data_IF_924854345883
#
_entry.id   IF_924854345883
#
_cell.length_a   1.000
_cell.length_b   1.000
_cell.length_c   1.000
_cell.angle_alpha   90.00
_cell.angle_beta   90.00
_cell.angle_gamma   90.00
#
_symmetry.space_group_name_H-M   'P 1'
#
loop_
_entity.id
_entity.type
_entity.pdbx_description
1 polymer ?
#
# COMPACT_ATOMS: atom_id res chain seq x y z
N UNK A 1 -92.55 -13.43 -57.86
CA UNK A 1 -91.43 -13.54 -57.11
C UNK A 1 -90.36 -13.88 -57.12
N UNK A 2 -89.31 -12.87 -57.72
CA UNK A 2 -87.76 -13.26 -58.68
C UNK A 2 -86.95 -13.35 -57.45
N UNK A 3 -86.00 -14.16 -57.28
CA UNK A 3 -84.57 -14.22 -57.07
C UNK A 3 -83.62 -13.89 -57.68
N UNK A 4 -82.77 -12.57 -57.13
CA UNK A 4 -81.75 -12.03 -57.72
C UNK A 4 -80.55 -13.21 -57.48
N UNK A 5 -79.72 -13.67 -58.46
CA UNK A 5 -78.27 -14.53 -58.66
C UNK A 5 -77.63 -13.29 -58.01
N UNK A 6 -76.73 -13.86 -57.14
CA UNK A 6 -75.53 -12.91 -56.63
C UNK A 6 -74.14 -13.50 -57.59
N UNK A 7 -73.47 -13.43 -58.26
CA UNK A 7 -72.39 -13.78 -58.98
C UNK A 7 -70.86 -13.38 -57.77
N UNK A 8 -70.15 -13.98 -57.51
CA UNK A 8 -69.51 -14.28 -56.10
C UNK A 8 -67.73 -13.90 -57.36
N UNK A 9 -67.26 -12.73 -57.34
CA UNK A 9 -65.99 -12.55 -57.83
C UNK A 9 -64.69 -12.88 -56.66
N UNK A 10 -64.19 -13.78 -56.77
CA UNK A 10 -62.84 -14.51 -56.36
C UNK A 10 -61.65 -13.44 -56.78
N UNK A 11 -61.38 -12.93 -55.86
CA UNK A 11 -59.76 -11.99 -56.21
C UNK A 11 -58.67 -12.58 -55.70
N UNK A 12 -57.68 -13.15 -56.49
CA UNK A 12 -56.44 -13.92 -56.05
C UNK A 12 -55.23 -12.81 -55.01
N UNK A 13 -55.25 -12.46 -54.46
CA UNK A 13 -54.04 -11.74 -53.69
C UNK A 13 -52.88 -12.80 -53.56
N UNK A 14 -51.82 -11.84 -54.49
CA UNK A 14 -50.67 -12.20 -54.41
C UNK A 14 -49.91 -11.81 -53.24
N UNK A 15 -48.63 -12.61 -52.25
CA UNK A 15 -48.37 -12.33 -51.27
C UNK A 15 -46.84 -11.83 -51.62
N UNK A 16 -46.63 -10.66 -51.90
CA UNK A 16 -45.08 -10.65 -52.32
C UNK A 16 -44.32 -10.35 -50.84
N UNK A 17 -43.61 -11.54 -50.97
CA UNK A 17 -42.30 -11.65 -49.56
C UNK A 17 -41.27 -10.38 -49.87
N UNK A 18 -41.27 -9.66 -48.92
CA UNK A 18 -39.97 -8.77 -49.03
C UNK A 18 -38.95 -9.29 -48.24
N UNK A 19 -37.78 -9.76 -49.26
CA UNK A 19 -36.51 -10.36 -48.21
C UNK A 19 -36.43 -9.19 -47.62
N UNK A 20 -35.87 -9.36 -46.17
CA UNK A 20 -35.30 -8.52 -44.75
C UNK A 20 -33.60 -9.08 -45.32
N UNK A 21 -32.80 -7.88 -45.75
CA UNK A 21 -31.68 -8.02 -45.52
C UNK A 21 -31.16 -8.06 -43.93
N UNK A 22 -30.37 -9.23 -43.78
CA UNK A 22 -29.54 -9.59 -42.74
C UNK A 22 -28.67 -9.08 -42.45
N UNK A 23 -29.02 -7.89 -41.32
CA UNK A 23 -27.68 -7.23 -40.47
C UNK A 23 -26.32 -8.07 -40.15
N UNK A 24 -25.45 -8.06 -40.60
CA UNK A 24 -24.28 -8.74 -39.74
C UNK A 24 -24.17 -7.86 -38.79
N UNK A 25 -24.31 -8.10 -37.56
CA UNK A 25 -23.67 -7.96 -36.26
C UNK A 25 -22.21 -8.14 -36.56
N UNK A 26 -21.22 -6.67 -36.31
CA UNK A 26 -20.14 -6.78 -35.79
C UNK A 26 -19.84 -7.24 -34.57
N UNK A 27 -18.79 -8.30 -34.66
CA UNK A 27 -18.42 -8.64 -32.99
C UNK A 27 -18.23 -7.63 -32.10
N UNK A 28 -19.04 -7.53 -31.02
CA UNK A 28 -17.97 -6.68 -30.06
C UNK A 28 -17.17 -6.88 -29.94
N UNK A 29 -16.16 -5.51 -29.68
CA UNK A 29 -15.00 -5.67 -29.24
C UNK A 29 -14.60 -5.79 -28.13
N UNK A 30 -14.35 -7.16 -27.80
CA UNK A 30 -14.45 -7.01 -26.19
C UNK A 30 -12.94 -5.92 -25.81
N UNK A 31 -13.91 -4.91 -24.62
CA UNK A 31 -12.81 -4.42 -24.48
C UNK A 31 -11.87 -4.79 -23.51
N UNK A 32 -10.57 -4.54 -23.67
CA UNK A 32 -9.48 -5.31 -23.05
C UNK A 32 -9.47 -4.63 -21.61
N UNK A 33 -9.67 -5.56 -20.70
CA UNK A 33 -9.35 -5.46 -19.31
C UNK A 33 -8.25 -4.45 -19.27
N UNK A 34 -8.66 -3.23 -18.18
CA UNK A 34 -7.69 -2.23 -18.33
C UNK A 34 -6.68 -2.68 -17.65
N UNK A 35 -5.15 -2.76 -17.97
CA UNK A 35 -3.97 -3.62 -17.06
C UNK A 35 -3.59 -3.15 -16.05
N UNK A 36 -4.16 -3.98 -15.28
CA UNK A 36 -3.78 -3.31 -13.78
C UNK A 36 -2.67 -2.48 -13.53
N UNK A 37 -2.44 -2.15 -12.07
CA UNK A 37 -1.14 -1.83 -12.48
C UNK A 37 0.82 -2.34 -11.62
N UNK A 38 0.05 -3.22 -12.10
CA UNK A 38 1.68 -4.53 -11.22
C UNK A 38 1.33 -4.87 -13.25
N UNK A 39 2.74 -5.88 -13.95
CA UNK A 39 2.71 -6.47 -14.30
C UNK A 39 3.55 -5.71 -15.70
N UNK A 40 3.21 -4.73 -15.39
CA UNK A 40 3.45 -3.66 -16.66
C UNK A 40 4.83 -3.44 -17.28
N UNK A 41 6.02 -4.27 -16.89
CA UNK A 41 7.24 -4.61 -17.37
C UNK A 41 7.61 -6.43 -17.04
N UNK A 42 8.17 -7.04 -18.28
CA UNK A 42 8.58 -8.21 -17.61
C UNK A 42 9.94 -8.78 -16.83
N UNK A 43 10.45 -7.61 -16.51
CA UNK A 43 11.87 -7.88 -16.03
C UNK A 43 12.03 -6.51 -15.12
N UNK A 44 12.73 -7.32 -13.82
CA UNK A 44 12.51 -6.47 -12.75
C UNK A 44 13.27 -4.58 -13.13
N UNK A 45 13.48 -3.71 -12.55
CA UNK A 45 14.06 -2.85 -13.30
C UNK A 45 14.97 -2.30 -12.63
N UNK A 46 15.93 -1.21 -12.28
CA UNK A 46 16.66 -0.98 -11.45
C UNK A 46 15.67 0.02 -10.86
N UNK A 47 15.45 -0.19 -9.54
CA UNK A 47 14.23 1.25 -8.40
C UNK A 47 15.34 1.80 -7.98
N UNK A 48 14.79 2.95 -7.87
CA UNK A 48 15.66 4.75 -7.35
C UNK A 48 14.42 5.04 -6.62
N UNK A 49 13.45 4.78 -6.56
CA UNK A 49 12.41 5.04 -5.39
C UNK A 49 11.74 3.98 -4.81
N UNK A 50 11.84 4.18 -3.34
CA UNK A 50 10.72 2.99 -2.50
C UNK A 50 9.73 3.73 -1.69
N UNK A 51 8.32 3.46 -1.72
CA UNK A 51 6.99 4.09 -1.24
C UNK A 51 6.86 2.92 0.08
N UNK A 52 6.82 3.46 1.09
CA UNK A 52 6.13 3.41 2.51
C UNK A 52 4.92 3.78 2.35
N UNK A 53 3.44 2.94 2.55
CA UNK A 53 2.11 3.36 3.39
C UNK A 53 1.92 2.63 4.26
N UNK A 54 1.88 3.65 6.03
CA UNK A 54 1.91 2.23 7.09
C UNK A 54 0.13 2.90 7.42
N UNK A 55 -0.42 1.53 7.68
CA UNK A 55 -1.82 1.89 8.41
C UNK A 55 -1.65 1.02 9.18
N UNK A 56 -2.80 1.09 9.98
CA UNK A 56 -2.94 0.66 11.53
C UNK A 56 -3.78 -0.16 12.39
N UNK A 57 -3.18 -1.15 13.04
CA UNK A 57 -4.29 -1.73 14.07
C UNK A 57 -5.48 -2.59 13.85
N UNK A 58 -4.94 -3.32 12.30
CA UNK A 58 -5.50 -4.41 11.56
C UNK A 58 -4.95 -5.83 11.09
N UNK A 59 -5.40 -6.84 11.78
CA UNK A 59 -4.58 -7.72 11.65
C UNK A 59 -5.01 -8.32 10.14
N UNK A 60 -4.73 -9.20 9.86
CA UNK A 60 -4.83 -10.03 8.10
C UNK A 60 -5.68 -10.09 7.73
N UNK A 61 -6.66 -11.00 8.77
CA UNK A 61 -8.09 -11.52 8.72
C UNK A 61 -9.50 -10.55 8.77
N UNK A 62 -8.70 -9.12 9.21
CA UNK A 62 -9.48 -7.93 9.14
C UNK A 62 -9.61 -7.67 7.70
N UNK A 63 -8.60 -7.69 6.91
CA UNK A 63 -8.62 -6.62 5.85
C UNK A 63 -9.03 -7.49 4.20
N UNK A 64 -7.60 -8.26 4.94
CA UNK A 64 -7.28 -9.87 3.33
C UNK A 64 -8.88 -10.60 3.34
N UNK A 65 -9.53 -10.68 2.39
CA UNK A 65 -10.79 -11.22 1.85
C UNK A 65 -12.03 -10.24 2.49
N UNK A 66 -11.93 -9.09 3.25
CA UNK A 66 -12.91 -8.16 3.68
C UNK A 66 -13.26 -7.31 2.48
N UNK A 67 -14.06 -7.75 1.01
CA UNK A 67 -13.98 -6.97 0.26
C UNK A 67 -15.54 -6.10 0.22
N UNK A 68 -16.17 -6.22 1.40
CA UNK A 68 -17.41 -4.98 1.83
C UNK A 68 -16.37 -3.69 2.04
N UNK A 69 -15.51 -4.03 2.93
CA UNK A 69 -15.14 -2.64 3.78
C UNK A 69 -13.54 -2.32 3.15
N UNK A 70 -13.09 -3.26 2.61
CA UNK A 70 -11.79 -2.96 1.81
C UNK A 70 -11.90 -3.21 0.50
N UNK A 71 -12.73 -2.66 -0.36
CA UNK A 71 -12.77 -3.19 -1.84
C UNK A 71 -11.30 -3.00 -2.57
N UNK A 72 -10.97 -1.70 -2.02
CA UNK A 72 -9.90 -1.10 -3.30
C UNK A 72 -8.22 -2.14 -2.60
N UNK A 73 -8.16 -2.13 -1.42
CA UNK A 73 -7.05 -3.21 -1.08
C UNK A 73 -7.27 -4.29 -1.56
N UNK A 74 -8.23 -5.01 -1.14
CA UNK A 74 -8.59 -6.40 -2.40
C UNK A 74 -8.54 -6.60 -3.51
N UNK A 75 -8.40 -5.43 -4.40
CA UNK A 75 -8.37 -5.05 -5.64
C UNK A 75 -6.83 -5.06 -6.11
N UNK A 76 -6.42 -4.49 -5.04
CA UNK A 76 -4.88 -4.19 -5.08
C UNK A 76 -3.98 -5.55 -5.04
N UNK A 77 -4.26 -6.46 -3.79
CA UNK A 77 -4.22 -7.21 -3.47
C UNK A 77 -4.17 -8.43 -4.44
N UNK A 78 -4.83 -8.56 -5.28
CA UNK A 78 -5.30 -9.72 -6.55
C UNK A 78 -4.41 -8.99 -8.02
N UNK A 79 -4.59 -7.51 -8.15
CA UNK A 79 -3.79 -7.00 -9.25
C UNK A 79 -2.15 -7.15 -8.92
N UNK A 80 -1.94 -7.29 -7.92
CA UNK A 80 -0.26 -7.27 -7.59
C UNK A 80 0.46 -7.98 -7.39
N UNK A 81 1.11 -7.89 -6.10
CA UNK A 81 1.53 -9.38 -4.93
C UNK A 81 0.77 -8.95 -2.96
N UNK A 82 0.72 -10.20 -2.52
CA UNK A 82 0.34 -10.16 -1.49
C UNK A 82 0.87 -11.03 -0.85
N UNK A 83 1.87 -11.08 0.30
CA UNK A 83 2.57 -11.49 1.55
C UNK A 83 2.09 -11.67 2.45
N UNK A 84 1.18 -13.23 2.11
CA UNK A 84 0.57 -13.84 3.05
C UNK A 84 0.93 -14.23 4.45
N UNK A 85 1.85 -14.16 4.85
CA UNK A 85 2.85 -14.58 6.01
C UNK A 85 3.25 -13.76 6.47
N UNK A 86 3.40 -12.51 7.13
CA UNK A 86 3.82 -11.15 7.22
C UNK A 86 3.66 -10.42 8.51
N UNK A 87 4.32 -10.52 9.56
CA UNK A 87 4.26 -10.13 10.86
C UNK A 87 4.79 -9.10 10.92
N UNK A 88 4.20 -8.25 11.85
CA UNK A 88 4.70 -7.36 12.85
C UNK A 88 5.65 -7.62 13.92
N UNK A 89 6.55 -6.79 14.37
CA UNK A 89 7.65 -7.03 15.63
C UNK A 89 6.96 -7.45 16.68
N UNK A 90 5.84 -6.46 17.64
CA UNK A 90 5.59 -5.89 18.60
C UNK A 90 4.18 -5.32 18.62
N UNK A 91 3.60 -4.86 20.17
CA UNK A 91 2.90 -4.14 20.47
C UNK A 91 3.29 -3.41 21.69
N UNK A 92 2.95 -1.94 21.61
CA UNK A 92 2.12 -1.07 21.10
C UNK A 92 2.75 -0.47 19.00
N UNK A 93 2.31 0.25 18.78
CA UNK A 93 2.12 0.90 17.60
C UNK A 93 3.83 1.52 17.04
N UNK A 94 4.36 2.07 18.32
CA UNK A 94 5.80 2.81 18.34
C UNK A 94 6.75 1.59 18.00
N UNK A 95 7.17 0.78 18.93
CA UNK A 95 8.07 0.04 18.42
C UNK A 95 8.23 -0.67 17.05
N UNK A 96 6.97 -0.79 16.25
CA UNK A 96 7.15 -1.26 15.01
C UNK A 96 7.87 -0.54 14.32
N UNK A 97 7.26 0.81 14.11
CA UNK A 97 7.43 2.17 13.56
C UNK A 97 9.38 1.92 13.57
N UNK A 98 9.86 2.18 14.96
CA UNK A 98 11.54 2.63 15.21
C UNK A 98 11.81 0.77 14.32
N UNK A 99 11.22 -0.26 14.99
CA UNK A 99 12.12 -1.43 14.35
C UNK A 99 12.09 -1.13 12.96
N UNK A 100 11.19 -0.83 12.58
CA UNK A 100 11.14 -0.79 10.49
C UNK A 100 11.98 0.13 9.90
N UNK A 101 12.07 0.82 10.40
CA UNK A 101 13.10 2.07 10.30
C UNK A 101 14.78 1.86 10.45
N UNK A 102 14.99 1.32 11.81
CA UNK A 102 16.19 0.89 11.95
C UNK A 102 17.03 -0.16 12.22
N UNK A 103 15.61 -1.50 12.18
CA UNK A 103 16.33 -2.79 12.50
C UNK A 103 16.68 -2.63 13.69
N UNK A 104 16.22 -1.97 14.77
CA UNK A 104 16.48 -2.06 16.67
C UNK A 104 15.78 -3.15 16.83
N UNK A 105 15.84 -3.61 17.46
CA UNK A 105 15.09 -5.15 18.39
C UNK A 105 15.70 -5.09 20.11
N UNK A 106 15.58 -6.09 20.41
CA UNK A 106 15.33 -6.68 22.09
C UNK A 106 15.27 -5.01 23.16
N UNK A 107 16.23 -5.43 24.30
CA UNK A 107 16.69 -4.23 24.93
C UNK A 107 16.26 -2.67 23.99
N UNK A 108 17.13 -2.39 22.84
CA UNK A 108 17.10 -1.33 22.07
C UNK A 108 16.12 -0.44 21.67
N UNK A 109 14.96 -1.38 21.59
CA UNK A 109 13.23 -1.27 21.38
C UNK A 109 12.33 -0.73 22.29
N UNK A 110 12.97 -1.75 23.58
CA UNK A 110 11.99 -1.22 24.63
C UNK A 110 11.76 0.38 25.16
N UNK A 111 12.34 1.55 25.21
CA UNK A 111 12.11 2.65 25.20
C UNK A 111 10.92 2.82 24.59
N UNK A 112 10.61 2.56 23.51
CA UNK A 112 9.36 2.74 22.81
C UNK A 112 8.26 2.33 23.08
N UNK A 113 8.09 0.82 24.25
CA UNK A 113 6.45 0.23 24.10
C UNK A 113 5.69 1.12 25.36
N UNK A 114 5.79 2.30 24.63
CA UNK A 114 4.21 3.14 25.63
C UNK A 114 3.93 4.25 24.95
N UNK A 115 4.31 4.02 23.70
CA UNK A 115 3.88 5.30 22.76
C UNK A 115 4.32 6.25 23.25
N UNK A 116 5.29 6.26 23.67
CA UNK A 116 5.65 7.87 24.17
C UNK A 116 6.09 8.68 23.33
N UNK A 117 5.85 10.34 23.63
CA UNK A 117 6.47 11.39 22.12
C UNK A 117 7.93 11.56 22.51
N UNK A 118 8.84 11.82 21.25
CA UNK A 118 9.50 12.06 21.27
C UNK A 118 10.36 12.57 22.88
N UNK A 119 11.49 12.20 23.19
CA UNK A 119 12.25 12.75 24.33
C UNK A 119 13.72 12.12 24.96
N UNK A 120 14.93 12.26 25.87
CA UNK A 120 15.58 11.57 25.99
C UNK A 120 15.76 10.41 26.64
N UNK A 121 14.19 9.61 27.19
CA UNK A 121 14.25 8.58 27.48
C UNK A 121 12.98 7.99 26.37
N UNK A 122 12.92 8.63 25.46
CA UNK A 122 11.97 7.97 24.28
C UNK A 122 12.61 8.34 22.58
N UNK A 123 13.65 8.24 22.81
CA UNK A 123 14.82 8.56 21.16
C UNK A 123 15.55 7.40 21.26
N UNK A 124 16.37 7.55 20.13
CA UNK A 124 17.81 6.77 19.89
C UNK A 124 18.78 7.66 19.20
N UNK A 125 19.73 7.39 18.80
CA UNK A 125 21.17 7.74 18.51
C UNK A 125 21.59 6.80 17.12
N UNK A 126 20.70 5.46 17.09
CA UNK A 126 20.60 4.48 16.32
C UNK A 126 20.54 5.01 14.87
N UNK A 127 20.79 4.26 13.94
CA UNK A 127 20.78 4.62 12.54
C UNK A 127 19.47 4.30 11.91
N UNK A 128 19.28 5.04 10.95
CA UNK A 128 17.77 4.97 10.24
C UNK A 128 17.95 4.88 8.70
N UNK A 129 16.93 3.80 8.13
CA UNK A 129 16.92 4.43 6.54
C UNK A 129 16.62 5.39 6.53
N UNK A 130 17.00 6.52 7.20
CA UNK A 130 16.38 8.17 6.60
C UNK A 130 17.84 8.65 6.43
N UNK A 131 18.79 8.03 7.41
CA UNK A 131 20.36 8.46 7.44
C UNK A 131 21.27 7.50 6.93
N UNK A 132 21.04 6.74 6.02
CA UNK A 132 21.71 6.03 4.76
C UNK A 132 22.16 6.54 3.82
N UNK A 133 22.48 7.54 3.76
CA UNK A 133 22.56 8.60 2.38
C UNK A 133 21.70 8.74 1.08
N UNK A 134 20.74 8.25 1.12
CA UNK A 134 20.02 8.18 0.07
C UNK A 134 19.15 9.56 0.15
N UNK A 135 18.03 10.11 -0.34
CA UNK A 135 16.91 11.13 0.04
C UNK A 135 16.11 10.58 0.36
N UNK A 136 15.69 11.30 1.33
CA UNK A 136 13.84 11.24 2.31
C UNK A 136 12.59 11.80 2.54
N UNK A 137 11.82 11.22 2.15
CA UNK A 137 11.24 12.66 3.72
C UNK A 137 9.74 11.29 3.97
N UNK A 138 9.11 11.71 5.23
CA UNK A 138 8.22 11.56 5.38
C UNK A 138 7.18 12.57 5.08
N UNK A 139 5.85 11.94 5.15
CA UNK A 139 4.82 12.06 4.59
C UNK A 139 3.61 12.16 5.75
N UNK A 140 3.47 12.77 6.68
CA UNK A 140 2.22 12.78 7.41
C UNK A 140 1.26 13.66 7.75
N UNK A 141 0.30 12.94 7.29
CA UNK A 141 -1.68 13.64 7.83
C UNK A 141 -1.49 14.15 8.42
N UNK A 142 -2.25 15.34 8.39
CA UNK A 142 -2.84 16.29 9.53
C UNK A 142 -1.53 16.62 10.73
N UNK A 143 -0.17 16.51 10.04
CA UNK A 143 0.60 16.89 10.57
C UNK A 143 0.46 18.47 10.59
N UNK A 144 0.79 19.14 12.22
CA UNK A 144 0.63 20.68 12.19
C UNK A 144 1.70 21.60 11.53
N UNK A 145 3.68 20.85 11.57
CA UNK A 145 3.87 21.83 11.00
C UNK A 145 5.61 20.24 10.69
N UNK A 146 6.40 20.78 9.86
CA UNK A 146 7.84 20.00 9.38
C UNK A 146 8.22 19.25 11.31
N UNK A 147 8.61 18.07 11.12
CA UNK A 147 9.42 17.53 12.26
C UNK A 147 8.09 17.55 13.48
N UNK A 148 6.94 17.59 13.31
CA UNK A 148 6.28 17.96 14.84
C UNK A 148 6.74 16.54 15.66
N UNK A 149 7.06 17.51 16.87
CA UNK A 149 7.47 16.35 18.20
C UNK A 149 6.09 15.50 19.34
N UNK A 150 5.48 15.88 18.68
CA UNK A 150 3.77 15.72 19.70
C UNK A 150 2.17 16.00 19.28
N UNK A 151 1.51 14.85 19.10
CA UNK A 151 0.67 15.07 19.16
C UNK A 151 -0.24 15.95 18.85
N UNK A 152 -0.83 16.41 17.74
CA UNK A 152 -1.42 17.09 17.65
C UNK A 152 -3.44 16.89 16.58
N UNK A 153 -4.63 16.89 17.30
CA UNK A 153 -5.85 16.56 16.34
C UNK A 153 -5.42 14.92 16.04
N UNK A 154 -5.25 14.64 14.69
CA UNK A 154 -5.37 13.47 14.31
C UNK A 154 -4.21 12.85 13.93
N UNK A 155 -3.20 13.86 14.01
CA UNK A 155 -1.99 13.86 13.62
C UNK A 155 -1.04 13.14 15.26
N UNK A 156 -0.55 11.73 14.77
CA UNK A 156 0.02 11.00 16.05
C UNK A 156 1.29 11.00 16.00
N UNK A 157 2.12 11.79 16.88
CA UNK A 157 3.82 11.65 16.83
C UNK A 157 4.00 10.14 16.77
N UNK A 158 3.71 9.09 17.33
CA UNK A 158 4.44 7.66 17.26
C UNK A 158 4.23 7.16 15.85
N UNK A 159 3.14 7.74 15.50
CA UNK A 159 3.48 7.25 13.59
C UNK A 159 4.23 7.68 12.91
N UNK A 160 4.71 8.91 13.46
CA UNK A 160 6.20 9.45 12.80
C UNK A 160 7.87 9.11 13.26
N UNK A 161 8.08 8.25 12.46
CA UNK A 161 9.74 7.76 13.06
C UNK A 161 10.59 8.97 13.30
N UNK A 162 10.70 10.14 12.28
CA UNK A 162 11.78 10.71 12.10
C UNK A 162 11.92 11.57 13.65
N UNK A 163 11.13 12.30 14.33
CA UNK A 163 11.52 12.71 15.24
C UNK A 163 12.25 11.88 16.64
N UNK A 164 12.24 11.10 16.67
CA UNK A 164 12.96 10.01 17.47
C UNK A 164 14.47 9.72 17.34
N UNK A 165 14.94 10.05 15.47
CA UNK A 165 16.22 9.91 15.95
C UNK A 165 17.03 11.40 16.20
N UNK A 166 17.72 11.39 17.19
CA UNK A 166 18.35 12.22 17.89
C UNK A 166 19.62 12.87 16.60
N UNK A 167 20.00 12.00 15.92
CA UNK A 167 21.13 12.28 15.25
C UNK A 167 21.18 12.29 13.93
N UNK A 168 19.63 12.35 13.32
CA UNK A 168 19.12 12.17 12.32
C UNK A 168 19.35 13.90 11.64
N UNK A 169 20.10 13.93 10.48
CA UNK A 169 19.82 15.53 9.73
C UNK A 169 18.39 15.60 8.95
N UNK A 170 18.16 16.86 8.93
CA UNK A 170 16.66 17.36 7.99
C UNK A 170 15.65 17.27 8.41
N UNK A 171 15.23 16.90 9.74
CA UNK A 171 14.22 16.46 9.96
C UNK A 171 12.63 17.63 9.87
N UNK A 172 13.28 18.95 10.44
CA UNK A 172 12.80 20.04 10.13
C UNK A 172 12.25 20.41 8.45
N UNK A 173 13.23 19.81 7.46
CA UNK A 173 12.85 19.92 5.92
C UNK A 173 12.68 19.00 5.41
N UNK A 174 12.31 17.47 6.14
CA UNK A 174 12.43 16.54 5.01
C UNK A 174 11.01 15.20 5.59
N UNK A 175 11.06 15.91 7.04
CA UNK A 175 9.64 15.38 7.54
C UNK A 175 8.50 16.59 7.88
N UNK A 176 7.58 15.90 6.76
CA UNK A 176 6.82 17.38 6.20
C UNK A 176 5.16 17.38 6.23
N UNK A 177 4.18 17.57 6.20
CA UNK A 177 2.94 17.78 5.99
C UNK A 177 2.76 16.96 4.59
N UNK A 178 1.57 15.89 4.61
CA UNK A 178 1.21 14.75 3.70
C UNK A 178 1.34 15.73 2.39
N UNK A 179 0.56 17.35 2.99
CA UNK A 179 0.27 17.93 1.14
C UNK A 179 1.44 17.99 -0.04
N UNK A 180 2.51 17.70 0.61
CA UNK A 180 3.85 18.15 -0.28
C UNK A 180 4.09 17.17 -1.25
N UNK A 181 3.16 15.98 -0.51
CA UNK A 181 2.96 14.28 -1.56
C UNK A 181 2.87 14.43 -2.91
N UNK A 182 1.97 15.82 -3.07
CA UNK A 182 1.33 15.84 -4.66
C UNK A 182 2.36 16.64 -5.24
N UNK A 183 3.05 17.34 -4.77
CA UNK A 183 3.85 18.62 -5.74
C UNK A 183 5.28 17.69 -5.87
N UNK A 184 5.84 16.89 -4.61
CA UNK A 184 7.36 16.08 -5.18
C UNK A 184 6.87 15.03 -5.87
N UNK A 185 5.38 14.39 -6.27
CA UNK A 185 4.98 13.70 -7.17
C UNK A 185 5.31 14.12 -8.63
N UNK A 186 4.44 15.27 -8.40
CA UNK A 186 4.24 16.27 -10.27
C UNK A 186 5.53 16.23 -10.68
N UNK A 187 6.43 17.00 -10.09
CA UNK A 187 7.82 17.15 -10.20
C UNK A 187 9.05 16.18 -10.89
N UNK A 188 9.41 16.51 -12.08
CA UNK A 188 10.24 15.56 -12.61
C UNK A 188 11.69 15.65 -11.57
N UNK A 189 12.03 14.58 -10.99
CA UNK A 189 13.34 14.35 -9.86
C UNK A 189 12.75 15.18 -8.85
N UNK A 190 11.96 15.25 -8.09
CA UNK A 190 11.52 15.76 -6.96
C UNK A 190 11.07 14.76 -5.83
N UNK A 191 10.84 13.27 -6.35
CA UNK A 191 10.24 12.43 -5.74
C UNK A 191 11.47 11.65 -4.70
N UNK A 192 11.73 11.74 -3.45
CA UNK A 192 13.13 10.96 -2.89
C UNK A 192 13.04 9.75 -2.88
N UNK A 193 14.16 9.13 -3.28
CA UNK A 193 14.88 7.60 -2.76
C UNK A 193 13.74 7.01 -1.81
N UNK A 194 13.81 6.96 -1.00
CA UNK A 194 13.13 6.61 0.08
C UNK A 194 11.57 7.82 0.90
N UNK A 195 10.27 7.27 0.72
CA UNK A 195 9.18 8.03 1.02
C UNK A 195 8.47 7.22 1.91
N UNK A 196 7.98 7.68 3.18
CA UNK A 196 7.33 7.29 4.39
C UNK A 196 6.26 7.77 4.42
N UNK A 197 5.18 7.30 4.15
CA UNK A 197 3.72 7.93 4.22
C UNK A 197 2.85 7.56 5.58
N UNK A 198 2.35 8.49 6.04
CA UNK A 198 1.31 8.41 6.91
C UNK A 198 0.12 8.66 7.00
N UNK A 199 -1.12 8.31 7.33
CA UNK A 199 -2.51 8.46 7.07
C UNK A 199 -2.41 8.86 8.59
N UNK A 200 -3.63 9.95 8.63
CA UNK A 200 -3.74 10.25 10.11
C UNK A 200 -4.65 9.15 10.82
N UNK A 201 -4.84 9.40 11.95
CA UNK A 201 -5.98 8.37 12.96
C UNK A 201 -6.72 7.68 12.52
N UNK A 202 -7.52 8.44 11.57
CA UNK A 202 -8.86 8.55 10.72
C UNK A 202 -8.58 7.38 9.76
N UNK A 203 -7.92 8.12 9.14
CA UNK A 203 -7.47 7.22 7.75
C UNK A 203 -6.83 6.48 7.92
N UNK A 204 -5.72 6.01 8.86
CA UNK A 204 -4.91 4.73 8.89
C UNK A 204 -5.77 3.87 9.68
N UNK A 205 -6.97 4.18 9.56
CA UNK A 205 -7.72 3.03 10.70
C UNK A 205 -7.61 2.95 11.90
N UNK A 206 -6.68 3.74 12.76
CA UNK A 206 -6.18 2.94 13.81
C UNK A 206 -7.90 3.61 14.82
N UNK A 207 -8.20 5.12 14.64
CA UNK A 207 -9.29 5.40 14.90
C UNK A 207 -10.86 5.69 14.27
N UNK A 208 -10.10 5.42 12.60
CA UNK A 208 -11.84 5.57 11.71
C UNK A 208 -11.40 3.85 11.89
N UNK A 209 -12.53 3.67 10.50
CA UNK A 209 -12.92 2.05 10.29
C UNK A 209 -12.22 1.74 8.96
N UNK A 210 -12.55 0.48 8.69
CA UNK A 210 -11.81 0.01 7.33
C UNK A 210 -12.38 0.32 6.06
N UNK A 211 -13.49 0.62 6.30
CA UNK A 211 -13.99 1.24 4.69
C UNK A 211 -13.35 2.98 4.73
N UNK A 212 -13.46 3.85 5.34
CA UNK A 212 -12.44 4.64 5.94
C UNK A 212 -11.30 5.00 5.57
N UNK A 213 -9.76 3.94 5.83
CA UNK A 213 -8.80 3.95 5.18
C UNK A 213 -8.68 3.10 3.92
N UNK A 214 -9.53 2.32 3.34
CA UNK A 214 -9.64 1.86 1.96
C UNK A 214 -10.22 2.82 1.00
N UNK A 215 -10.85 4.02 1.87
CA UNK A 215 -10.81 5.24 0.63
C UNK A 215 -10.51 5.66 0.19
N UNK A 216 -9.48 6.29 1.41
CA UNK A 216 -8.44 7.36 1.68
C UNK A 216 -7.42 6.29 0.06
N UNK A 217 -6.90 4.95 0.58
CA UNK A 217 -5.91 4.61 -0.38
C UNK A 217 -6.41 4.37 -1.63
N UNK A 218 -8.01 4.12 -1.61
CA UNK A 218 -8.35 4.81 -3.17
C UNK A 218 -8.54 5.87 -4.25
N UNK A 219 -8.03 6.60 -3.05
CA UNK A 219 -8.30 8.36 -3.10
C UNK A 219 -6.66 8.88 -3.75
N UNK A 220 -5.60 8.33 -2.98
CA UNK A 220 -4.29 8.33 -2.93
C UNK A 220 -3.71 7.69 -3.86
N UNK A 221 -3.40 6.83 -3.57
CA UNK A 221 -2.68 5.55 -4.11
C UNK A 221 -2.17 6.02 -6.07
N UNK A 222 -4.03 5.98 -6.52
CA UNK A 222 -3.60 6.44 -7.82
C UNK A 222 -2.72 7.08 -8.26
N UNK A 223 -2.50 8.72 -7.85
CA UNK A 223 -1.69 9.57 -7.62
C UNK A 223 -0.20 9.23 -7.73
N UNK A 224 0.24 8.20 -6.75
CA UNK A 224 1.68 7.79 -6.49
C UNK A 224 1.77 7.00 -7.99
N UNK A 225 0.47 6.07 -8.49
CA UNK A 225 0.97 5.11 -9.73
C UNK A 225 0.51 5.60 -10.86
N UNK A 226 0.07 7.01 -10.78
CA UNK A 226 0.09 8.19 -12.38
C UNK A 226 1.34 8.62 -12.37
N UNK A 227 2.49 8.77 -11.27
CA UNK A 227 3.63 9.29 -11.37
C UNK A 227 4.96 9.15 -12.05
N UNK A 228 6.07 9.64 -12.80
CA UNK A 228 6.83 9.68 -13.57
C UNK A 228 7.43 8.10 -13.26
N UNK A 229 8.02 8.53 -11.83
CA UNK A 229 8.53 7.45 -11.18
C UNK A 229 7.86 6.39 -11.20
N UNK A 230 6.61 6.05 -11.11
CA UNK A 230 5.88 4.64 -11.13
C UNK A 230 5.94 4.08 -12.74
N UNK A 231 5.94 4.79 -13.40
CA UNK A 231 4.88 4.70 -15.03
C UNK A 231 6.36 4.79 -15.72
N UNK A 232 7.55 5.22 -15.29
CA UNK A 232 8.54 4.69 -15.76
C UNK A 232 9.34 3.27 -15.36
N UNK A 233 8.78 2.79 -14.57
CA UNK A 233 9.17 1.47 -13.93
C UNK A 233 10.03 1.95 -12.72
N UNK A 234 10.27 2.48 -12.08
CA UNK A 234 11.57 3.07 -11.01
C UNK A 234 11.28 3.22 -9.62
N UNK A 235 9.96 2.99 -9.47
CA UNK A 235 9.21 3.33 -8.47
C UNK A 235 8.54 1.17 -7.60
N UNK A 236 8.75 1.25 -6.34
CA UNK A 236 8.22 0.07 -5.94
C UNK A 236 7.64 0.73 -4.62
N UNK A 237 6.45 0.37 -4.87
CA UNK A 237 5.10 0.48 -3.11
C UNK A 237 4.70 -0.23 -2.48
N UNK A 238 4.81 -0.44 -0.73
CA UNK A 238 4.58 -0.90 -0.31
C UNK A 238 3.65 -0.61 0.43
N UNK A 239 2.33 -1.57 0.69
CA UNK A 239 1.08 -0.75 1.78
C UNK A 239 0.79 -2.12 2.98
N UNK A 240 1.58 -1.53 3.83
CA UNK A 240 1.52 -2.64 5.35
C UNK A 240 0.47 -1.65 6.70
N UNK A 241 0.86 -2.48 7.22
CA UNK A 241 -0.12 -2.31 9.04
C UNK A 241 1.44 -2.46 9.91
N UNK A 242 1.19 -1.34 10.87
CA UNK A 242 2.55 -1.62 11.90
C UNK A 242 2.30 -2.45 12.74
N UNK A 243 0.99 -3.01 12.89
CA UNK A 243 0.20 -4.22 13.88
C UNK A 243 -1.09 -4.33 13.71
N UNK A 244 -1.56 -5.68 14.21
CA UNK A 244 -2.86 -6.59 13.95
C UNK A 244 -3.85 -5.95 15.17
N UNK A 245 -5.01 -6.39 15.13
CA UNK A 245 -5.98 -5.63 16.25
C UNK A 245 -5.79 -6.65 17.42
N UNK A 246 -5.61 -6.02 18.75
CA UNK A 246 -6.20 -6.83 19.65
C UNK A 246 -4.94 -7.71 20.46
N UNK A 247 -3.59 -7.01 20.47
CA UNK A 247 -2.94 -8.18 21.48
C UNK A 247 -2.01 -7.02 22.42
N UNK A 248 -2.63 -7.34 24.15
CA UNK A 248 -1.62 -6.87 24.58
C UNK A 248 -0.77 -7.73 25.41
N UNK A 249 -0.27 -8.13 26.32
CA UNK A 249 1.06 -7.20 25.55
C UNK A 249 1.70 -8.57 24.60
N UNK A 250 2.23 -8.97 23.05
CA UNK A 250 2.50 -10.19 22.69
C UNK A 250 4.02 -8.99 22.65
N UNK A 251 5.44 -9.84 23.37
CA UNK A 251 6.49 -9.49 23.22
C UNK A 251 7.03 -10.29 21.80
N UNK A 252 7.26 -9.76 20.83
CA UNK A 252 8.18 -10.70 19.75
C UNK A 252 7.17 -11.58 18.94
N UNK A 253 6.44 -10.57 17.90
CA UNK A 253 5.14 -10.97 17.06
C UNK A 253 6.64 -11.54 15.56
N UNK A 254 7.68 -11.43 16.09
CA UNK A 254 8.54 -11.49 14.07
C UNK A 254 8.85 -12.78 14.24
N UNK A 255 8.25 -13.48 15.38
CA UNK A 255 9.18 -15.40 15.51
C UNK A 255 7.38 -16.04 16.27
N UNK A 256 6.47 -15.21 16.20
CA UNK A 256 5.13 -15.93 16.48
C UNK A 256 4.62 -16.15 15.06
N UNK A 257 3.97 -17.37 14.92
CA UNK A 257 3.21 -17.40 13.32
C UNK A 257 1.89 -17.50 14.06
N UNK A 258 1.11 -17.81 15.35
CA UNK A 258 0.32 -18.34 15.24
C UNK A 258 -0.97 -17.26 16.21
N UNK A 259 -0.34 -15.84 16.34
CA UNK A 259 -1.13 -14.91 17.05
C UNK A 259 -1.77 -13.72 16.04
N UNK A 260 -2.84 -13.81 15.99
CA UNK A 260 -3.61 -12.64 14.53
C UNK A 260 -3.38 -11.80 14.98
N UNK A 261 -2.91 -10.96 16.62
CA UNK A 261 -2.68 -10.10 16.55
C UNK A 261 -1.06 -9.73 15.54
N UNK A 262 -0.16 -10.62 15.18
CA UNK A 262 1.24 -10.27 14.85
C UNK A 262 0.71 -10.73 13.44
N UNK A 263 -0.15 -11.26 13.05
CA UNK A 263 -0.21 -10.94 11.65
C UNK A 263 -0.72 -10.31 10.48
N UNK A 264 -0.33 -9.38 9.84
CA UNK A 264 -0.82 -7.93 9.23
C UNK A 264 -0.83 -8.27 7.57
N UNK A 265 -1.63 -7.37 6.95
CA UNK A 265 -1.11 -7.37 5.32
C UNK A 265 -0.72 -6.68 4.76
N UNK A 266 0.36 -7.38 4.03
CA UNK A 266 1.77 -6.22 3.14
C UNK A 266 1.23 -6.81 1.67
N UNK A 267 0.94 -5.71 1.23
CA UNK A 267 0.83 -5.29 -0.64
C UNK A 267 2.28 -4.74 -1.48
N UNK A 268 2.31 -5.49 -2.28
CA UNK A 268 3.61 -4.78 -3.07
C UNK A 268 3.06 -4.71 -4.02
N UNK A 269 3.08 -3.32 -4.20
CA UNK A 269 2.82 -2.89 -5.85
C UNK A 269 4.01 -2.37 -6.54
N UNK A 270 4.35 -2.77 -7.64
CA UNK A 270 5.37 -2.81 -8.95
C UNK A 270 5.03 -2.73 -9.97
N UNK A 271 5.65 -2.23 -10.73
CA UNK A 271 5.28 -2.56 -12.51
C UNK A 271 6.27 -3.89 -12.76
N UNK A 272 6.90 -4.90 -12.05
CA UNK A 272 7.44 -6.15 -12.29
C UNK A 272 6.95 -7.05 -11.66
N UNK A 273 6.23 -6.46 -10.51
CA UNK A 273 5.41 -7.81 -10.01
C UNK A 273 4.11 -8.19 -10.92
N UNK A 274 4.32 -9.90 -10.87
CA UNK A 274 3.27 -10.22 -11.66
C UNK A 274 1.67 -10.25 -10.92
N UNK A 275 0.36 -10.04 -11.70
CA UNK A 275 -0.89 -10.51 -10.93
C UNK A 275 -1.08 -11.27 -10.67
N UNK A 276 -1.46 -11.20 -9.24
CA UNK A 276 -1.83 -12.57 -8.47
C UNK A 276 -0.54 -12.96 -7.33
N UNK A 277 0.38 -12.63 -7.43
CA UNK A 277 1.77 -12.58 -6.91
C UNK A 277 1.52 -13.14 -5.37
N UNK A 278 1.42 -14.39 -4.92
CA UNK A 278 1.10 -14.66 -3.25
C UNK A 278 2.92 -15.33 -3.04
N UNK A 279 3.35 -15.13 -1.84
CA UNK A 279 3.86 -15.25 -0.48
C UNK A 279 3.70 -16.00 0.68
N UNK A 280 4.13 -17.33 0.62
CA UNK A 280 3.98 -17.50 2.25
C UNK A 280 5.16 -17.69 2.82
N UNK A 281 6.08 -17.14 2.67
CA UNK A 281 7.62 -16.57 3.54
C UNK A 281 7.44 -15.94 4.11
N UNK A 282 7.65 -16.43 5.25
CA UNK A 282 8.05 -15.80 6.51
C UNK A 282 8.34 -14.14 6.62
N UNK A 283 7.65 -13.23 6.05
CA UNK A 283 8.24 -11.56 5.93
C UNK A 283 7.63 -10.72 7.47
N UNK A 284 8.48 -9.72 8.06
CA UNK A 284 8.48 -8.89 8.83
C UNK A 284 8.67 -7.57 8.72
N UNK A 285 8.49 -6.63 9.42
CA UNK A 285 9.23 -5.05 9.42
C UNK A 285 10.07 -5.47 8.88
N UNK A 286 11.49 -6.01 9.67
CA UNK A 286 13.19 -5.79 9.70
C UNK A 286 12.93 -6.67 7.69
N UNK A 287 12.07 -7.98 7.42
CA UNK A 287 12.11 -7.81 5.74
C UNK A 287 11.98 -6.95 5.00
N UNK A 288 11.15 -6.05 5.09
CA UNK A 288 10.56 -4.82 4.47
C UNK A 288 11.66 -3.74 4.06
N UNK A 289 12.39 -3.42 5.38
CA UNK A 289 13.86 -2.19 5.82
C UNK A 289 14.78 -3.23 4.82
N UNK A 290 15.02 -4.23 5.07
CA UNK A 290 16.26 -5.17 4.09
C UNK A 290 15.30 -5.06 2.82
N UNK A 291 14.29 -4.83 2.37
CA UNK A 291 13.94 -5.23 0.90
C UNK A 291 14.05 -3.86 0.14
N UNK A 292 14.09 -2.70 1.23
CA UNK A 292 14.15 -0.83 0.76
C UNK A 292 15.24 -0.94 0.79
N UNK A 293 15.83 -1.14 1.36
CA UNK A 293 18.22 -1.40 1.64
C UNK A 293 18.30 -1.96 0.52
N UNK A 294 17.89 -3.17 0.28
CA UNK A 294 18.09 -3.55 -1.03
C UNK A 294 18.11 -3.27 -2.73
N UNK A 295 16.84 -2.17 -2.68
CA UNK A 295 16.60 -1.80 -4.04
C UNK A 295 16.78 -0.47 -3.65
N UNK A 296 17.05 0.02 -3.03
CA UNK A 296 18.09 1.50 -3.25
C UNK A 296 19.72 1.04 -2.86
N UNK A 297 20.34 0.45 -2.93
CA UNK A 297 21.65 -0.47 -2.83
C UNK A 297 22.34 0.26 -1.18
N UNK A 298 21.18 0.21 -0.35
CA UNK A 298 21.65 0.47 0.89
C UNK A 298 22.63 -0.35 1.83
N UNK A 299 23.26 0.01 2.90
CA UNK A 299 23.65 -1.23 3.36
C UNK A 299 22.35 -2.00 4.58
N UNK A 300 22.68 -3.39 5.13
CA UNK A 300 21.88 -3.66 6.22
C UNK A 300 21.62 -2.80 7.49
N UNK A 301 20.49 -2.52 8.08
CA UNK A 301 20.28 -2.41 9.59
C UNK A 301 20.30 -3.34 10.34
N UNK A 302 21.04 -3.43 11.15
CA UNK A 302 20.60 -4.36 12.23
C UNK A 302 20.04 -5.80 12.12
N UNK A 303 18.43 -6.26 12.58
CA UNK A 303 17.98 -7.19 12.60
C UNK A 303 17.71 -7.37 10.65
N UNK A 304 17.65 -6.50 9.97
CA UNK A 304 17.61 -6.36 8.38
C UNK A 304 18.36 -7.61 7.88
N UNK A 305 19.31 -7.46 7.85
CA UNK A 305 20.27 -8.70 7.66
C UNK A 305 20.04 -9.96 7.98
N UNK A 306 19.07 -10.28 9.19
CA UNK A 306 18.74 -11.44 9.51
C UNK A 306 17.11 -12.09 9.41
N UNK A 307 16.98 -11.38 8.08
CA UNK A 307 15.32 -11.63 7.52
C UNK A 307 15.45 -12.04 6.11
N UNK A 308 14.81 -12.50 5.37
CA UNK A 308 14.45 -12.87 3.96
C UNK A 308 13.74 -11.16 3.20
N UNK A 309 14.37 -10.92 2.25
CA UNK A 309 14.02 -9.67 1.78
C UNK A 309 12.53 -10.07 0.70
N UNK A 310 11.92 -9.11 0.32
CA UNK A 310 10.82 -9.47 -0.75
C UNK A 310 11.13 -9.40 -1.85
N UNK A 311 12.23 -9.27 -2.65
CA UNK A 311 12.66 -8.76 -4.05
C UNK A 311 12.21 -10.48 -4.76
N UNK A 312 12.95 -11.37 -4.33
CA UNK A 312 12.65 -12.62 -4.78
C UNK A 312 11.45 -13.37 -5.58
N UNK A 313 10.52 -12.45 -3.97
CA UNK A 313 9.36 -13.39 -3.65
C UNK A 313 8.54 -12.13 -4.75
N UNK A 314 8.88 -11.13 -4.78
CA UNK A 314 7.64 -10.37 -5.54
C UNK A 314 7.99 -9.97 -6.69
N UNK A 315 9.09 -9.91 -7.61
CA UNK A 315 9.71 -9.97 -8.41
C UNK A 315 10.23 -8.53 -8.88
N UNK A 316 10.95 -8.05 -7.77
CA UNK A 316 11.34 -6.45 -7.42
C UNK A 316 13.09 -6.27 -7.71
#
# INVERSE_FOLDING_TARGET
MRRPLFLALSAAAALAMAAVPATSALPAATAAAAAGPCATVTTAPTYTHVIWILMENHSFSDIIGNTAQAPYINGLASECGLATNYHNISHPSLPNYIAMTSGLSGRAIKPFDSDCSPSKKCSTSAPSIFGQGETWKAYDESMPSNCAPANSGEYAVRHNPPPYYTTLAGCSSLDVPYTQLATDLAGSNSLPAFSFITPNLINDMHDGTIAQGDTWLSQNVPAILGSSAYTSGTLAVFITWDEGSGGYPVENCAAKTSDASCHVATIVVSPSTPAGTTSGTLFNHYSLLGTAEQLLGLPRLGQASSYPTMTSAFHL
#
